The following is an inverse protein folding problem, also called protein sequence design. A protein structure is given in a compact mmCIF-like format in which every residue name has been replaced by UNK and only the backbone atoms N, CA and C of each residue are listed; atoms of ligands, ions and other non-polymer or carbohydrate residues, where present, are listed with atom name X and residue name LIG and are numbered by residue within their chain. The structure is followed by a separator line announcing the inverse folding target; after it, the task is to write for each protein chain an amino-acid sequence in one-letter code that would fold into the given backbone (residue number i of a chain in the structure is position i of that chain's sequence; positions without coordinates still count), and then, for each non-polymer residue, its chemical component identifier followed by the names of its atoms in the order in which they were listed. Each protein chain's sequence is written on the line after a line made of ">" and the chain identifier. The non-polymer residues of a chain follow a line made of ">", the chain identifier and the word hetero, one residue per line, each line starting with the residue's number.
data_IF_501192221174
#
_entry.id   IF_501192221174
#
_cell.length_a   1.000
_cell.length_b   1.000
_cell.length_c   1.000
_cell.angle_alpha   90.00
_cell.angle_beta   90.00
_cell.angle_gamma   90.00
#
_symmetry.space_group_name_H-M   'P 1'
#
loop_
_entity.id
_entity.type
_entity.pdbx_description
1 polymer ?
#
# COMPACT_ATOMS: atom_id res chain seq x y z
N UNK A 1 7.73 -11.50 -6.22
CA UNK A 1 6.54 -10.82 -5.16
C UNK A 1 7.47 -10.52 -4.08
N UNK A 2 6.58 -9.79 -3.08
CA UNK A 2 7.50 -9.13 -1.88
C UNK A 2 7.43 -10.40 -0.63
N UNK A 3 6.67 -11.06 -0.83
CA UNK A 3 6.30 -12.65 -0.11
C UNK A 3 7.88 -13.79 -0.86
N UNK A 4 8.00 -13.59 -1.49
CA UNK A 4 9.60 -14.26 -2.13
C UNK A 4 10.67 -13.63 -1.33
N UNK A 5 10.71 -12.65 -1.01
CA UNK A 5 11.64 -12.36 -0.15
C UNK A 5 11.98 -12.63 1.45
N UNK A 6 11.40 -13.04 1.94
CA UNK A 6 10.96 -13.65 3.26
C UNK A 6 10.98 -12.67 4.72
N UNK A 7 10.77 -11.70 4.40
CA UNK A 7 10.78 -10.74 5.20
C UNK A 7 9.28 -10.77 5.99
N UNK A 8 8.48 -11.79 5.57
CA UNK A 8 7.08 -11.83 6.30
C UNK A 8 6.84 -13.33 6.79
N UNK A 9 6.72 -13.62 7.90
CA UNK A 9 6.54 -15.51 8.21
C UNK A 9 5.33 -15.88 7.72
N UNK A 10 3.90 -14.97 7.54
CA UNK A 10 2.60 -15.19 7.40
C UNK A 10 2.40 -13.97 7.31
N UNK A 11 1.63 -13.63 5.49
CA UNK A 11 1.05 -12.30 5.42
C UNK A 11 -0.60 -12.49 5.12
N UNK A 12 -1.06 -13.78 5.85
CA UNK A 12 -2.17 -13.83 6.21
C UNK A 12 -3.27 -13.34 7.32
N UNK A 13 -2.04 -12.93 8.54
CA UNK A 13 -2.89 -12.63 9.74
C UNK A 13 -3.55 -10.92 9.07
N UNK A 14 -4.13 -10.96 10.01
CA UNK A 14 -5.33 -9.46 9.86
C UNK A 14 -4.45 -8.18 10.53
N UNK A 15 -4.47 -7.42 9.88
CA UNK A 15 -3.53 -6.14 10.27
C UNK A 15 -4.22 -5.55 11.93
N UNK A 16 -5.13 -6.00 12.22
CA UNK A 16 -5.58 -5.37 13.65
C UNK A 16 -4.91 -6.15 14.50
N UNK A 17 -4.50 -7.33 14.32
CA UNK A 17 -4.00 -8.27 15.28
C UNK A 17 -2.60 -8.23 15.53
N UNK A 18 -2.04 -7.23 13.91
CA UNK A 18 -0.69 -7.02 14.36
C UNK A 18 0.00 -5.21 15.05
N UNK A 19 -1.11 -4.09 14.91
CA UNK A 19 -1.35 -3.06 15.21
C UNK A 19 -2.84 -3.02 16.45
N UNK A 20 -2.65 -3.99 17.68
CA UNK A 20 -3.96 -3.60 18.44
C UNK A 20 -4.25 -1.92 18.89
N UNK A 21 -3.56 -1.33 18.92
CA UNK A 21 -3.50 0.19 19.46
C UNK A 21 -4.81 0.44 17.95
N UNK A 22 -4.58 0.34 17.06
CA UNK A 22 -5.61 0.58 15.58
C UNK A 22 -7.01 0.37 16.09
N UNK A 23 -7.40 -0.81 16.36
CA UNK A 23 -8.63 -1.00 16.51
C UNK A 23 -10.16 -0.48 16.59
N UNK A 24 -10.00 0.21 16.94
CA UNK A 24 -11.12 1.47 16.39
C UNK A 24 -11.04 1.11 14.78
N UNK A 25 -10.12 1.34 14.09
CA UNK A 25 -10.07 1.22 12.74
C UNK A 25 -10.84 -0.33 12.24
N UNK A 26 -11.38 -1.22 12.97
CA UNK A 26 -11.23 -2.83 12.93
C UNK A 26 -13.32 -2.62 12.31
N UNK A 27 -13.65 -1.95 11.62
CA UNK A 27 -15.42 -1.82 11.29
C UNK A 27 -15.36 -2.11 9.43
N UNK A 28 -16.38 -3.05 9.44
CA UNK A 28 -16.71 -3.89 7.97
C UNK A 28 -16.06 -3.82 7.41
N UNK A 29 -15.28 -3.53 5.79
CA UNK A 29 -14.50 -4.28 5.59
C UNK A 29 -13.41 -4.23 5.53
N UNK A 30 -12.95 -3.18 6.47
CA UNK A 30 -11.43 -3.11 7.10
C UNK A 30 -10.88 -4.44 7.98
N UNK A 31 -11.89 -5.07 8.74
CA UNK A 31 -11.58 -6.03 9.43
C UNK A 31 -11.20 -7.37 8.59
N UNK A 32 -11.26 -6.90 7.62
CA UNK A 32 -10.78 -8.35 6.45
C UNK A 32 -9.63 -8.04 5.88
N UNK A 33 -8.83 -7.13 5.93
CA UNK A 33 -7.46 -6.70 5.51
C UNK A 33 -6.64 -7.05 6.24
N UNK A 34 -5.35 -7.86 5.70
CA UNK A 34 -4.80 -8.42 6.17
C UNK A 34 -3.36 -7.89 6.00
N UNK A 35 -1.99 -8.34 6.27
CA UNK A 35 -0.75 -7.89 6.11
C UNK A 35 -0.44 -8.05 4.36
N UNK A 36 -0.81 -9.37 3.82
CA UNK A 36 -0.37 -9.43 2.32
C UNK A 36 -1.40 -7.77 1.72
N UNK A 37 -2.50 -8.48 2.09
CA UNK A 37 -3.27 -7.09 1.01
C UNK A 37 -2.68 -5.31 1.33
N UNK A 38 -1.95 -5.25 2.33
CA UNK A 38 -0.97 -3.80 2.32
C UNK A 38 -0.06 -3.86 1.33
N UNK A 39 0.80 -5.52 1.39
CA UNK A 39 1.93 -5.30 1.00
C UNK A 39 1.70 -5.60 -0.34
N UNK A 40 0.74 -6.38 -0.99
CA UNK A 40 0.23 -5.97 -2.30
C UNK A 40 -0.27 -4.91 -2.95
N UNK A 41 -0.41 -3.94 -2.23
CA UNK A 41 -1.32 -3.53 -2.63
C UNK A 41 -2.50 -3.56 -2.73
N UNK A 42 -3.50 -4.44 -2.86
CA UNK A 42 -5.08 -5.11 -2.83
C UNK A 42 -5.61 -4.56 -1.89
N UNK A 43 -5.28 -3.80 -0.44
CA UNK A 43 -6.08 -3.51 0.44
C UNK A 43 -7.45 -2.65 0.30
N UNK A 44 -8.11 -2.23 -0.81
CA UNK A 44 -8.92 -1.66 -1.44
C UNK A 44 -9.16 0.04 -0.93
N UNK A 45 -7.94 -0.03 -0.22
CA UNK A 45 -8.06 1.42 0.62
C UNK A 45 -8.28 2.48 -0.31
N UNK A 46 -8.75 3.73 -0.53
CA UNK A 46 -8.93 4.96 -1.17
C UNK A 46 -7.21 4.89 -1.33
N UNK A 47 -6.79 5.55 -2.25
CA UNK A 47 -5.02 6.39 -2.72
C UNK A 47 -5.59 6.43 -3.94
N UNK A 48 -4.61 7.65 -3.76
CA UNK A 48 -4.16 8.77 -5.31
C UNK A 48 -3.05 9.23 -5.47
N UNK A 49 -2.46 8.40 -6.02
CA UNK A 49 -1.10 8.75 -6.78
C UNK A 49 -0.76 8.73 -8.34
N UNK A 50 -2.20 8.98 -8.85
CA UNK A 50 -2.47 9.65 -10.26
C UNK A 50 -1.78 10.56 -10.62
N UNK A 51 -1.79 11.51 -9.59
CA UNK A 51 -0.81 13.14 -9.12
C UNK A 51 0.60 13.18 -8.74
N UNK A 52 1.27 14.17 -9.63
CA UNK A 52 2.79 14.48 -9.55
C UNK A 52 3.34 14.75 -7.59
N UNK A 53 3.85 14.55 -7.25
CA UNK A 53 4.53 14.08 -6.21
C UNK A 53 5.38 15.52 -5.23
N UNK A 54 4.53 16.91 -5.93
CA UNK A 54 4.38 17.96 -5.72
C UNK A 54 3.21 18.42 -5.18
N UNK A 55 2.07 17.50 -5.99
CA UNK A 55 0.52 17.74 -5.55
C UNK A 55 0.29 17.38 -4.09
N UNK A 56 -0.58 18.29 -3.45
CA UNK A 56 -0.56 17.73 -1.90
C UNK A 56 -2.15 16.77 -1.68
N UNK A 57 -2.68 16.50 -3.10
CA UNK A 57 -3.61 15.32 -3.39
C UNK A 57 -3.19 14.39 -3.35
N UNK A 58 -1.56 13.97 -3.48
CA UNK A 58 -1.07 12.57 -3.70
C UNK A 58 -1.20 12.12 -2.17
N UNK A 59 -2.20 10.52 -2.48
CA UNK A 59 -1.50 9.90 -1.25
C UNK A 59 -0.40 9.65 -0.21
N UNK A 60 0.63 9.46 -1.10
CA UNK A 60 1.73 9.05 -0.67
C UNK A 60 2.44 9.94 -0.32
N UNK A 61 2.12 11.07 -0.58
CA UNK A 61 2.12 13.07 0.04
C UNK A 61 2.02 13.13 1.50
N UNK A 62 0.63 12.97 1.50
CA UNK A 62 -0.20 13.14 2.54
C UNK A 62 0.36 12.43 3.81
N UNK A 63 0.73 10.81 4.07
CA UNK A 63 0.89 10.13 4.04
C UNK A 63 2.62 10.38 4.67
N UNK A 64 3.17 11.04 4.24
CA UNK A 64 4.77 11.08 4.59
C UNK A 64 4.73 11.96 5.54
N UNK A 65 3.38 13.38 4.80
CA UNK A 65 3.48 14.73 5.56
C UNK A 65 2.58 14.41 7.02
N UNK A 66 1.89 13.26 7.04
CA UNK A 66 1.20 12.73 8.04
C UNK A 66 2.26 12.59 9.75
N UNK A 67 2.37 12.58 10.54
CA UNK A 67 3.35 12.42 12.16
C UNK A 67 2.99 10.78 12.33
N UNK A 68 1.91 9.98 11.43
CA UNK A 68 1.70 8.89 11.32
C UNK A 68 0.89 7.99 10.50
N UNK A 69 2.34 7.14 9.52
CA UNK A 69 1.85 7.27 8.82
C UNK A 69 0.99 5.87 8.55
N UNK A 70 0.89 4.78 9.53
CA UNK A 70 0.01 3.50 10.16
C UNK A 70 -1.02 4.20 10.35
N UNK A 71 -1.32 5.02 11.06
CA UNK A 71 -2.62 5.39 11.53
C UNK A 71 -3.52 6.29 9.93
N UNK A 72 -2.82 6.94 9.38
CA UNK A 72 -3.09 7.91 8.29
C UNK A 72 -3.58 6.89 7.19
N UNK A 73 -2.53 5.62 7.05
CA UNK A 73 -3.14 4.21 5.80
C UNK A 73 -4.41 3.75 6.41
N UNK A 74 -4.58 3.68 8.17
CA UNK A 74 -5.79 2.64 8.23
C UNK A 74 -6.74 3.64 8.35
N UNK A 75 -6.84 5.14 8.40
CA UNK A 75 -8.13 6.00 8.62
C UNK A 75 -8.12 5.99 7.00
N UNK A 76 -7.86 5.61 5.81
CA UNK A 76 -8.38 5.84 4.82
C UNK A 76 -9.35 5.18 4.39
N UNK A 77 -10.67 5.94 3.91
CA UNK A 77 -11.73 5.16 2.84
C UNK A 77 -11.52 3.87 2.22
N UNK A 78 -12.58 2.86 2.50
CA UNK A 78 -12.42 1.46 1.47
C UNK A 78 -13.07 1.81 0.41
N UNK A 79 -12.41 2.08 -0.92
CA UNK A 79 -13.29 2.36 -1.84
C UNK A 79 -13.47 0.40 -2.25
N UNK A 80 -13.03 -0.59 -2.06
CA UNK A 80 -13.23 -2.13 -3.09
C UNK A 80 -12.90 -2.88 -1.46
N UNK A 81 -13.66 -4.11 -1.63
CA UNK A 81 -13.40 -5.30 -0.66
C UNK A 81 -11.53 -5.58 -1.28
N UNK A 82 -11.37 -5.71 0.63
CA UNK A 82 -10.03 -6.58 0.79
C UNK A 82 -9.15 -7.56 -0.26
N UNK A 83 -8.34 -7.88 -1.07
CA UNK A 83 -8.33 -8.76 -1.99
C UNK A 83 -8.54 -8.43 -3.43
N UNK A 84 -9.15 -7.47 -3.85
CA UNK A 84 -9.79 -6.97 -5.11
C UNK A 84 -8.62 -6.17 -5.68
N UNK A 85 -7.79 -6.69 -7.03
CA UNK A 85 -7.06 -5.91 -7.56
C UNK A 85 -8.00 -5.46 -8.36
N UNK A 86 -7.73 -3.86 -8.05
CA UNK A 86 -8.01 -2.51 -9.10
C UNK A 86 -6.83 -2.63 -9.76
N UNK A 87 -7.26 -2.57 -11.59
CA UNK A 87 -6.43 -2.58 -12.48
C UNK A 87 -5.66 -0.73 -12.02
N UNK A 88 -6.06 -0.08 -11.29
CA UNK A 88 -6.07 1.27 -10.93
C UNK A 88 -4.73 1.56 -10.10
N UNK A 89 -4.74 0.50 -8.93
CA UNK A 89 -3.60 0.85 -7.80
C UNK A 89 -2.43 0.49 -8.41
N UNK A 90 -2.11 -0.53 -10.07
CA UNK A 90 -0.85 -1.40 -10.15
C UNK A 90 0.15 -0.54 -11.20
N UNK A 91 -0.55 0.61 -11.40
CA UNK A 91 0.24 1.69 -12.16
C UNK A 91 1.45 2.67 -11.53
N UNK A 92 1.28 2.54 -10.15
CA UNK A 92 2.55 3.71 -9.46
C UNK A 92 3.51 2.68 -8.92
N UNK A 93 2.90 1.40 -8.41
CA UNK A 93 4.14 0.11 -7.86
C UNK A 93 4.81 -0.74 -8.73
N UNK A 94 3.95 -0.74 -9.94
CA UNK A 94 5.00 -1.78 -11.54
C UNK A 94 5.32 -1.29 -11.97
N UNK A 95 5.61 0.33 -12.17
CA UNK A 95 6.41 1.16 -13.02
C UNK A 95 7.66 1.44 -12.15
N UNK A 96 7.83 2.14 -10.51
CA UNK A 96 8.68 1.39 -9.94
C UNK A 96 9.67 0.81 -10.06
N UNK A 97 9.08 -0.94 -9.58
CA UNK A 97 9.82 -1.70 -9.79
C UNK A 97 9.89 -2.23 -11.04
N UNK A 98 9.60 -2.13 -12.47
CA UNK A 98 9.95 -2.62 -13.77
C UNK A 98 11.03 -1.48 -14.29
N UNK A 99 11.34 -0.08 -13.58
CA UNK A 99 11.97 0.86 -13.92
C UNK A 99 13.02 0.48 -12.92
N UNK A 100 13.48 -0.20 -11.94
CA UNK A 100 14.75 -0.92 -11.52
C UNK A 100 15.02 -1.82 -12.02
N UNK A 101 14.12 -2.73 -13.05
CA UNK A 101 14.30 -3.99 -13.08
C UNK A 101 14.97 -4.03 -14.91
N UNK A 102 14.71 -2.22 -15.41
CA UNK A 102 15.16 -2.12 -16.85
C UNK A 102 16.66 -1.00 -16.89
N UNK A 103 16.37 -0.42 -15.72
CA UNK A 103 18.05 0.24 -15.45
C UNK A 103 19.05 -0.55 -15.48
N UNK A 104 19.20 -1.62 -16.27
CA UNK A 104 21.06 -2.27 -16.36
C UNK A 104 21.40 -2.24 -18.27
N UNK A 105 21.27 -0.83 -17.75
CA UNK A 105 23.02 -0.15 -18.93
C UNK A 105 23.72 0.62 -17.77
N UNK A 106 24.62 0.12 -17.61
CA UNK A 106 26.21 0.48 -18.00
C UNK A 106 26.04 1.62 -18.50
N UNK A 107 26.74 2.68 -17.41
CA UNK A 107 27.22 4.13 -18.29
C UNK A 107 28.21 4.00 -19.76
N UNK A 108 27.24 4.77 -20.41
CA UNK A 108 27.94 5.99 -21.55
C UNK A 108 26.87 7.11 -21.69
N UNK A 109 27.78 8.21 -21.54
CA UNK A 109 27.80 9.73 -22.10
C UNK A 109 26.05 9.89 -21.04
#
# INVERSE_FOLDING_TARGET
>A
MLVQQGKVKSTTQKVFDFFPEYKKQDTGLKSLLTIEHLLTMTSGLKWNEEVPYDNPDNSEIQMIRSGNPIEFILSQPMELPPGTLPEIIINGILRTVQRSCRGGIFILH
#
